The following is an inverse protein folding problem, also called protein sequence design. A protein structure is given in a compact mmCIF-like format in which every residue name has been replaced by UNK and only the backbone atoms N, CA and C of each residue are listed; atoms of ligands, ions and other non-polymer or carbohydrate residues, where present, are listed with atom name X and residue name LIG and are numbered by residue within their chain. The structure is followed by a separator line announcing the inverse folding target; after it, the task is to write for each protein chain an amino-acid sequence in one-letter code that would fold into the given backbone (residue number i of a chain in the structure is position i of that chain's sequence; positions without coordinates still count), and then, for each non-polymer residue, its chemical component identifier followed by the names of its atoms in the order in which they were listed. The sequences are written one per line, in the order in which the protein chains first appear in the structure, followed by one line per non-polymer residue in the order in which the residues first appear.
data_IF_031070927456
#
_entry.id   IF_031070927456
#
_cell.length_a   1.000
_cell.length_b   1.000
_cell.length_c   1.000
_cell.angle_alpha   90.00
_cell.angle_beta   90.00
_cell.angle_gamma   90.00
#
_symmetry.space_group_name_H-M   'P 1'
#
loop_
_entity.id
_entity.type
_entity.pdbx_description
1 polymer ?
#
# COMPACT_ATOMS: atom_id res chain seq x y z
N UNK A 1 -15.96 19.95 68.73
CA UNK A 1 -15.14 18.37 68.77
C UNK A 1 -15.67 17.72 67.37
N UNK A 2 -14.67 17.42 66.78
CA UNK A 2 -14.84 15.78 66.24
C UNK A 2 -16.13 15.92 65.11
N UNK A 3 -15.81 16.10 63.60
CA UNK A 3 -15.44 14.81 63.14
C UNK A 3 -16.27 14.16 62.22
N UNK A 4 -16.11 13.54 60.66
CA UNK A 4 -17.42 12.85 60.03
C UNK A 4 -17.73 13.54 58.96
N UNK A 5 -17.91 12.86 57.44
CA UNK A 5 -17.11 11.86 56.97
C UNK A 5 -16.60 12.38 55.78
N UNK A 6 -15.19 11.72 55.54
CA UNK A 6 -14.84 11.57 54.01
C UNK A 6 -14.82 10.43 54.06
N UNK A 7 -15.60 10.04 52.81
CA UNK A 7 -15.48 9.04 52.00
C UNK A 7 -16.72 9.34 51.05
N UNK A 8 -16.53 8.92 49.79
CA UNK A 8 -15.24 7.80 48.77
C UNK A 8 -16.24 8.24 47.18
N UNK A 9 -15.10 8.76 46.71
CA UNK A 9 -15.24 9.30 45.28
C UNK A 9 -14.04 8.45 44.25
N UNK A 10 -14.04 6.96 44.43
CA UNK A 10 -13.16 5.87 44.11
C UNK A 10 -14.00 4.90 43.62
N UNK A 11 -14.82 5.38 42.23
CA UNK A 11 -15.44 4.07 41.79
C UNK A 11 -16.06 4.52 40.37
N UNK A 12 -15.78 4.55 39.40
CA UNK A 12 -15.01 3.25 38.41
C UNK A 12 -14.55 4.11 36.96
N UNK A 13 -13.83 4.16 36.92
CA UNK A 13 -12.98 4.70 35.44
C UNK A 13 -13.02 3.00 34.66
N UNK A 14 -13.76 2.27 35.05
CA UNK A 14 -13.77 1.17 34.05
C UNK A 14 -12.93 1.69 32.12
N UNK A 15 -11.94 1.45 31.97
CA UNK A 15 -11.60 1.91 31.04
C UNK A 15 -12.33 0.60 29.67
N UNK A 16 -13.18 1.34 29.28
CA UNK A 16 -13.86 0.19 28.05
C UNK A 16 -12.05 0.20 26.90
N UNK A 17 -11.70 -0.83 27.31
CA UNK A 17 -10.81 -1.49 25.99
C UNK A 17 -11.35 -2.02 25.34
N UNK A 18 -11.96 -1.32 24.02
CA UNK A 18 -13.04 -1.89 23.10
C UNK A 18 -11.83 -2.96 22.21
N UNK A 19 -12.02 -4.33 21.90
CA UNK A 19 -11.49 -4.80 21.35
C UNK A 19 -10.39 -4.31 19.34
N UNK A 20 -9.55 -3.98 19.64
CA UNK A 20 -8.83 -3.52 19.05
C UNK A 20 -9.14 -4.24 17.26
N UNK A 21 -9.32 -3.59 16.51
CA UNK A 21 -9.91 -4.17 15.11
C UNK A 21 -8.00 -5.09 14.39
N UNK A 22 -8.59 -5.91 14.12
CA UNK A 22 -7.01 -6.29 13.45
C UNK A 22 -6.69 -5.70 12.38
N UNK A 23 -5.29 -5.09 12.47
CA UNK A 23 -4.44 -4.68 11.49
C UNK A 23 -3.44 -5.03 11.00
N UNK A 24 -3.13 -5.25 9.31
CA UNK A 24 -1.81 -5.51 8.96
C UNK A 24 -0.95 -4.51 8.75
N UNK A 25 0.44 -4.47 8.76
CA UNK A 25 1.24 -3.50 8.16
C UNK A 25 1.52 -3.56 6.32
N UNK A 26 1.26 -2.75 6.03
CA UNK A 26 1.35 -2.27 4.52
C UNK A 26 3.21 -1.71 4.86
N UNK A 27 3.68 -1.77 3.96
CA UNK A 27 5.17 -1.50 4.08
C UNK A 27 5.55 -1.76 2.28
N UNK A 28 5.41 -1.17 1.76
CA UNK A 28 6.47 -1.37 0.05
C UNK A 28 7.53 -0.81 0.69
N UNK A 29 8.58 -1.46 -0.58
CA UNK A 29 9.79 -1.30 -0.45
C UNK A 29 10.28 -0.76 -2.00
N UNK A 30 10.81 0.50 -1.71
CA UNK A 30 11.81 1.16 -3.21
C UNK A 30 12.26 0.52 -3.93
N UNK A 31 12.64 -0.01 -5.27
CA UNK A 31 13.92 -0.30 -6.10
C UNK A 31 14.52 0.79 -6.27
N UNK A 32 16.02 0.84 -5.01
CA UNK A 32 16.28 1.69 -5.32
C UNK A 32 17.35 1.25 -6.65
N UNK A 33 17.55 2.35 -7.34
CA UNK A 33 18.84 2.30 -8.71
C UNK A 33 20.03 2.53 -8.55
N UNK A 34 21.30 1.84 -8.76
CA UNK A 34 22.89 2.13 -8.42
C UNK A 34 23.34 3.26 -9.51
N UNK A 35 22.55 3.64 -10.56
CA UNK A 35 22.80 4.34 -11.40
C UNK A 35 21.98 5.58 -12.09
N UNK A 36 22.31 6.95 -11.61
CA UNK A 36 21.29 7.74 -12.41
C UNK A 36 21.15 7.61 -13.95
N UNK A 37 19.94 7.63 -14.15
CA UNK A 37 19.01 7.69 -15.57
C UNK A 37 19.13 8.85 -16.17
N UNK A 38 18.63 9.90 -15.48
CA UNK A 38 18.87 11.88 -15.67
C UNK A 38 19.46 12.42 -14.58
N UNK A 39 19.92 13.61 -15.32
CA UNK A 39 20.69 14.51 -14.58
C UNK A 39 19.93 15.62 -14.01
N UNK A 40 19.06 15.73 -12.95
CA UNK A 40 17.99 16.77 -12.07
C UNK A 40 16.74 16.90 -12.89
N UNK A 41 16.54 16.05 -13.92
CA UNK A 41 15.24 16.07 -14.69
C UNK A 41 13.80 16.37 -13.30
N UNK A 42 13.35 17.36 -13.45
CA UNK A 42 12.17 17.54 -12.57
C UNK A 42 10.82 17.37 -12.58
N UNK A 43 9.88 16.35 -11.35
CA UNK A 43 8.77 16.64 -11.54
C UNK A 43 7.83 16.75 -10.13
N UNK A 44 6.49 16.70 -10.15
CA UNK A 44 5.25 17.01 -9.64
C UNK A 44 5.26 15.43 -9.36
N UNK A 45 4.69 15.10 -8.22
CA UNK A 45 4.18 13.62 -7.89
C UNK A 45 3.18 13.78 -6.87
N UNK A 46 2.09 13.02 -7.84
CA UNK A 46 0.27 12.70 -6.66
C UNK A 46 -0.02 11.32 -6.74
N UNK A 47 -0.70 11.56 -5.79
CA UNK A 47 -1.31 10.02 -5.94
C UNK A 47 -3.06 10.26 -5.60
N UNK A 48 -3.36 8.85 -5.88
CA UNK A 48 -5.31 9.01 -5.62
C UNK A 48 -5.38 7.52 -5.08
N UNK A 49 -5.99 7.02 -4.52
CA UNK A 49 -6.83 5.85 -3.81
C UNK A 49 -7.88 5.60 -4.73
N UNK A 50 -8.17 4.83 -5.93
CA UNK A 50 -9.37 4.94 -6.99
C UNK A 50 -9.68 3.30 -6.23
N UNK A 51 -9.55 2.66 -5.09
CA UNK A 51 -9.72 1.34 -5.12
C UNK A 51 -11.55 1.31 -3.97
N UNK A 52 -12.00 0.55 -4.45
CA UNK A 52 -13.66 0.52 -4.02
C UNK A 52 -13.71 0.37 -2.40
N UNK A 53 -12.75 -0.38 -2.31
CA UNK A 53 -13.05 -0.23 -0.63
C UNK A 53 -11.19 -0.10 0.20
N UNK A 54 -11.13 0.07 1.60
CA UNK A 54 -10.37 0.54 2.20
C UNK A 54 -9.48 -0.33 3.12
N UNK A 55 -10.15 -1.36 2.54
CA UNK A 55 -9.49 -2.62 3.52
C UNK A 55 -8.76 -3.12 2.66
N UNK A 56 -7.51 -4.23 3.55
CA UNK A 56 -6.82 -4.50 2.49
C UNK A 56 -6.53 -5.99 2.23
N UNK A 57 -7.42 -6.90 2.78
CA UNK A 57 -7.14 -8.15 2.88
C UNK A 57 -8.92 -8.77 3.33
N UNK A 58 -9.76 -9.67 2.64
CA UNK A 58 -11.01 -10.22 3.15
C UNK A 58 -10.53 -11.45 3.19
N UNK A 59 -10.85 -11.69 4.60
CA UNK A 59 -11.00 -13.32 4.82
C UNK A 59 -12.11 -13.67 4.82
N UNK A 60 -12.64 -14.75 4.02
CA UNK A 60 -13.81 -16.11 3.90
C UNK A 60 -12.93 -17.15 5.04
N UNK A 61 -13.80 -17.24 6.27
CA UNK A 61 -13.27 -18.30 7.06
C UNK A 61 -13.96 -19.76 6.84
N UNK A 62 -14.77 -19.26 5.65
CA UNK A 62 -16.11 -20.78 5.47
C UNK A 62 -17.43 -20.58 6.89
N UNK A 63 -17.71 -19.35 7.72
CA UNK A 63 -18.31 -19.34 8.41
C UNK A 63 -19.43 -18.15 8.04
N UNK A 64 -20.34 -18.16 8.31
CA UNK A 64 -21.31 -16.82 7.81
C UNK A 64 -20.93 -15.50 7.19
N UNK A 65 -19.61 -15.32 7.84
CA UNK A 65 -19.26 -13.45 7.56
C UNK A 65 -17.84 -13.60 7.09
N UNK A 66 -17.39 -12.70 5.88
CA UNK A 66 -16.33 -12.22 5.59
C UNK A 66 -15.84 -11.37 6.38
N UNK A 67 -14.79 -11.20 6.76
CA UNK A 67 -14.13 -9.90 7.71
C UNK A 67 -13.07 -9.23 6.82
N UNK A 68 -13.80 -8.02 7.27
CA UNK A 68 -12.42 -7.30 6.09
C UNK A 68 -10.97 -6.76 7.64
N UNK A 69 -9.57 -6.95 6.51
CA UNK A 69 -8.73 -6.50 7.48
C UNK A 69 -8.07 -5.41 7.13
N UNK A 70 -8.03 -4.10 7.82
CA UNK A 70 -7.27 -2.62 7.26
C UNK A 70 -5.51 -2.77 7.30
N UNK A 71 -5.29 -2.11 6.57
CA UNK A 71 -3.60 -2.16 6.72
C UNK A 71 -3.33 -1.03 8.04
N UNK A 72 -2.49 -0.89 9.08
CA UNK A 72 -2.17 0.34 9.69
C UNK A 72 -1.79 1.23 9.15
N UNK A 73 -0.64 1.17 7.64
CA UNK A 73 -0.44 2.57 7.04
C UNK A 73 -1.53 3.27 5.84
N UNK A 74 -1.52 4.35 5.80
CA UNK A 74 -2.07 4.56 4.66
C UNK A 74 -1.75 4.25 3.35
N UNK A 75 -2.13 3.52 2.78
CA UNK A 75 -2.16 2.30 1.31
C UNK A 75 -1.23 3.28 0.12
N UNK A 76 -2.60 4.69 -0.12
CA UNK A 76 -2.08 6.07 -1.51
C UNK A 76 -0.53 5.94 -0.68
N UNK A 77 -0.38 6.90 0.34
CA UNK A 77 0.71 7.42 0.55
C UNK A 77 2.12 6.55 0.97
N UNK A 78 2.22 5.32 1.64
CA UNK A 78 3.38 4.31 1.23
C UNK A 78 3.35 3.74 -0.39
N UNK A 79 2.55 3.60 -0.88
CA UNK A 79 3.10 3.52 -2.41
C UNK A 79 3.78 4.86 -2.87
N UNK A 80 3.10 6.04 -2.91
CA UNK A 80 3.63 7.36 -3.30
C UNK A 80 5.39 7.67 -2.28
N UNK A 81 5.55 7.37 -1.49
CA UNK A 81 6.77 7.50 -0.87
C UNK A 81 7.62 6.27 -1.17
N UNK A 82 7.62 5.09 -2.08
CA UNK A 82 8.01 3.90 -2.65
C UNK A 82 8.72 4.04 -4.12
N UNK A 83 7.90 4.74 -4.45
CA UNK A 83 7.92 5.25 -5.74
C UNK A 83 8.39 7.06 -5.81
N UNK A 84 8.36 7.53 -4.92
CA UNK A 84 8.92 8.72 -4.89
C UNK A 84 10.95 8.49 -4.58
N UNK A 85 11.13 7.76 -4.07
CA UNK A 85 12.46 7.21 -3.32
C UNK A 85 12.87 6.35 -4.52
N UNK A 86 12.16 5.85 -5.53
CA UNK A 86 12.54 4.73 -6.21
C UNK A 86 12.88 5.92 -7.72
N UNK A 87 12.04 6.60 -7.55
CA UNK A 87 12.48 8.05 -8.54
C UNK A 87 13.71 8.94 -8.45
N UNK A 88 13.96 9.45 -7.21
CA UNK A 88 15.24 10.28 -6.70
C UNK A 88 16.24 9.34 -6.66
N UNK A 89 16.21 7.58 -6.59
CA UNK A 89 17.40 7.03 -7.01
C UNK A 89 17.89 6.75 -8.05
N UNK A 90 16.74 7.11 -9.23
CA UNK A 90 17.39 7.37 -10.57
C UNK A 90 17.71 8.77 -10.92
N UNK A 91 17.81 9.76 -10.19
CA UNK A 91 18.42 10.93 -10.70
C UNK A 91 17.22 11.86 -10.70
N UNK A 92 16.17 11.79 -10.42
CA UNK A 92 15.06 12.50 -10.97
C UNK A 92 14.99 13.67 -9.54
N UNK A 93 14.09 14.77 -9.57
CA UNK A 93 13.90 15.43 -8.41
C UNK A 93 12.28 16.15 -8.56
N UNK A 94 12.13 15.74 -7.46
CA UNK A 94 10.50 15.87 -7.05
C UNK A 94 10.51 17.45 -6.56
N UNK A 95 9.58 18.15 -7.07
CA UNK A 95 9.34 19.56 -6.88
C UNK A 95 7.85 19.59 -7.13
N UNK A 96 7.05 21.01 -6.25
CA UNK A 96 5.49 21.30 -6.46
C UNK A 96 5.18 22.17 -7.70
N UNK A 97 5.75 22.77 -8.31
CA UNK A 97 6.25 23.18 -9.38
C UNK A 97 7.06 23.28 -10.75
N UNK A 98 7.04 21.98 -11.30
CA UNK A 98 7.14 21.41 -12.53
C UNK A 98 6.16 21.26 -13.65
N UNK A 99 6.22 21.21 -14.83
CA UNK A 99 5.74 21.33 -16.18
C UNK A 99 5.71 20.07 -16.30
N UNK A 100 6.45 18.96 -15.56
CA UNK A 100 6.38 17.48 -15.59
C UNK A 100 5.58 17.07 -14.70
N UNK A 101 4.47 15.95 -14.62
CA UNK A 101 3.90 15.10 -13.42
C UNK A 101 3.68 14.13 -13.68
N UNK A 102 3.84 13.29 -12.81
CA UNK A 102 3.63 11.66 -12.47
C UNK A 102 2.41 11.69 -11.48
N UNK A 103 1.18 10.82 -11.64
CA UNK A 103 0.11 10.71 -11.27
C UNK A 103 0.17 9.49 -10.86
N UNK A 104 -0.36 8.57 -9.54
CA UNK A 104 -0.44 7.18 -9.38
C UNK A 104 -1.53 6.67 -8.64
N UNK A 105 -2.64 6.26 -9.31
CA UNK A 105 -4.14 5.95 -8.83
C UNK A 105 -3.18 4.53 -8.51
N UNK A 106 -3.75 3.92 -7.34
CA UNK A 106 -4.17 2.79 -6.83
C UNK A 106 -5.33 2.18 -7.04
N UNK A 107 -5.79 1.68 -8.00
CA UNK A 107 -7.00 0.99 -8.66
C UNK A 107 -7.34 -0.15 -7.47
N UNK A 108 -5.89 -0.84 -6.91
CA UNK A 108 -6.51 -2.58 -6.23
C UNK A 108 -4.83 -2.42 -5.56
N UNK A 109 -5.68 -3.16 -4.21
CA UNK A 109 -4.78 -3.51 -3.35
C UNK A 109 -5.32 -4.77 -1.74
N UNK A 110 -5.41 -6.06 -2.65
CA UNK A 110 -6.19 -6.85 -1.88
C UNK A 110 -5.92 -7.79 -2.05
N UNK A 111 -5.57 -8.71 -0.65
CA UNK A 111 -5.51 -10.21 -0.55
C UNK A 111 -7.04 -10.79 -0.20
N UNK A 112 -7.49 -11.66 -1.03
CA UNK A 112 -8.35 -12.81 -0.92
C UNK A 112 -8.10 -13.90 -0.09
N UNK A 113 -8.62 -14.41 0.66
CA UNK A 113 -8.20 -15.41 1.76
C UNK A 113 -9.52 -16.23 1.59
N UNK A 114 -9.21 -17.34 1.05
CA UNK A 114 -10.16 -18.71 1.26
C UNK A 114 -9.68 -19.65 1.91
N UNK A 115 -10.40 -19.91 3.24
CA UNK A 115 -10.20 -21.19 3.94
C UNK A 115 -11.61 -22.47 3.83
N UNK A 116 -10.83 -23.41 3.46
CA UNK A 116 -11.22 -25.05 4.22
C UNK A 116 -10.78 -25.67 4.97
N UNK A 117 -11.30 -26.51 5.66
CA UNK A 117 -11.23 -27.01 6.97
C UNK A 117 -9.74 -27.42 6.83
N UNK A 118 -8.75 -27.92 5.84
CA UNK A 118 -7.18 -28.17 5.95
C UNK A 118 -6.61 -27.18 5.40
N UNK A 119 -6.68 -26.62 4.80
CA UNK A 119 -5.87 -25.69 3.60
C UNK A 119 -6.75 -24.19 3.57
N UNK A 120 -5.84 -23.16 3.36
CA UNK A 120 -6.05 -21.45 2.91
C UNK A 120 -5.48 -21.40 2.07
N UNK A 121 -6.04 -20.79 0.77
CA UNK A 121 -5.53 -20.04 -0.70
C UNK A 121 -5.77 -18.48 -0.10
N UNK A 122 -4.66 -17.80 -0.08
CA UNK A 122 -4.79 -16.28 -0.49
C UNK A 122 -4.42 -16.25 -1.59
N UNK A 123 -5.02 -15.38 -2.33
CA UNK A 123 -5.00 -14.64 -3.64
C UNK A 123 -4.78 -13.01 -3.62
N UNK A 124 -3.38 -12.56 -3.78
CA UNK A 124 -3.23 -11.22 -3.92
C UNK A 124 -3.33 -10.69 -5.29
N UNK A 125 -3.53 -8.99 -4.87
CA UNK A 125 -3.63 -8.38 -6.14
C UNK A 125 -3.45 -6.97 -6.25
N UNK A 126 -2.53 -6.47 -6.72
CA UNK A 126 -2.13 -4.78 -6.43
C UNK A 126 -2.38 -4.68 -8.33
N UNK A 127 -2.87 -3.67 -8.28
CA UNK A 127 -3.48 -2.85 -9.81
C UNK A 127 -2.96 -1.21 -9.16
N UNK A 128 -1.62 -1.05 -9.64
CA UNK A 128 -1.28 0.41 -10.19
C UNK A 128 -0.95 1.04 -11.54
N UNK A 129 -2.37 2.47 -11.31
CA UNK A 129 -2.09 3.08 -13.13
C UNK A 129 -1.33 4.27 -12.67
N UNK A 130 -0.17 4.51 -13.74
CA UNK A 130 0.62 5.91 -13.58
C UNK A 130 1.19 6.42 -14.70
N UNK A 131 0.19 7.69 -14.72
CA UNK A 131 0.31 8.36 -15.98
C UNK A 131 1.82 9.45 -15.68
N UNK A 132 2.61 9.29 -16.47
CA UNK A 132 3.86 10.40 -16.56
C UNK A 132 3.37 11.46 -17.60
N UNK A 133 3.25 13.12 -17.59
CA UNK A 133 2.49 13.88 -18.19
C UNK A 133 3.60 15.16 -18.48
N UNK A 134 3.42 15.55 -19.55
CA UNK A 134 4.06 16.82 -19.67
C UNK A 134 3.63 17.88 -21.15
N UNK A 135 4.03 19.11 -21.23
CA UNK A 135 2.86 19.80 -22.11
C UNK A 135 2.97 19.34 -23.45
N UNK A 136 3.69 18.09 -23.78
CA UNK A 136 3.90 17.82 -25.20
C UNK A 136 3.12 16.53 -25.45
N UNK A 137 2.24 15.52 -24.24
CA UNK A 137 1.81 14.33 -24.07
C UNK A 137 1.71 14.00 -22.64
N UNK A 138 0.91 12.76 -23.29
CA UNK A 138 1.30 11.64 -21.70
C UNK A 138 1.51 10.48 -22.11
N UNK A 139 1.99 9.71 -21.12
CA UNK A 139 2.16 8.40 -21.35
C UNK A 139 1.58 7.59 -19.77
N UNK A 140 0.82 6.48 -20.41
CA UNK A 140 -0.58 6.36 -19.17
C UNK A 140 0.14 4.39 -18.72
N UNK A 141 0.39 3.83 -18.02
CA UNK A 141 0.65 2.50 -17.74
C UNK A 141 0.13 2.16 -16.56
N UNK A 142 -0.49 0.42 -16.72
CA UNK A 142 -1.02 -0.32 -15.93
C UNK A 142 -0.21 -0.87 -15.40
N UNK A 143 0.35 -1.65 -14.20
CA UNK A 143 1.05 -2.31 -13.81
C UNK A 143 -0.01 -3.48 -12.76
N UNK A 144 0.15 -4.82 -13.01
CA UNK A 144 -0.79 -5.07 -12.20
C UNK A 144 0.26 -6.95 -11.37
N UNK A 145 0.39 -6.57 -10.38
CA UNK A 145 1.05 -7.77 -9.39
C UNK A 145 -0.02 -8.74 -8.68
N UNK A 146 0.19 -10.10 -8.93
CA UNK A 146 -0.48 -11.19 -8.29
C UNK A 146 0.95 -11.60 -7.60
N UNK A 147 0.03 -12.84 -6.62
CA UNK A 147 0.35 -13.84 -5.93
C UNK A 147 -1.02 -14.81 -5.29
N UNK A 148 -0.36 -15.92 -4.96
CA UNK A 148 -1.00 -17.16 -5.05
C UNK A 148 -0.06 -17.96 -4.24
N UNK A 149 -0.72 -17.75 -2.58
CA UNK A 149 -0.16 -19.05 -1.77
C UNK A 149 -0.96 -19.77 -1.32
N UNK A 150 -0.64 -21.27 -0.59
CA UNK A 150 -1.32 -22.06 0.19
C UNK A 150 -0.97 -22.61 1.38
N UNK A 151 -1.59 -22.21 2.25
CA UNK A 151 -0.76 -22.59 4.00
C UNK A 151 -1.68 -23.80 4.51
N UNK A 152 -1.47 -24.34 5.35
CA UNK A 152 -2.30 -25.32 6.24
C UNK A 152 -3.16 -24.47 7.36
N UNK A 153 -4.47 -25.24 7.48
CA UNK A 153 -5.70 -24.35 8.30
C UNK A 153 -5.64 -22.94 7.98
N UNK A 154 -5.99 -22.24 9.22
CA UNK A 154 -5.87 -20.64 8.93
C UNK A 154 -5.10 -19.48 8.60
N UNK A 155 -5.23 -18.67 7.61
CA UNK A 155 -4.14 -18.09 7.11
C UNK A 155 -3.59 -16.95 8.42
N UNK A 156 -2.92 -16.82 8.97
CA UNK A 156 -2.19 -15.82 10.16
C UNK A 156 -2.29 -14.46 9.10
N UNK A 157 -2.38 -13.58 10.28
CA UNK A 157 -2.48 -11.69 9.96
C UNK A 157 -1.23 -11.29 9.27
N UNK A 158 0.17 -12.61 9.40
CA UNK A 158 1.87 -12.56 9.00
C UNK A 158 1.65 -12.98 7.77
N UNK A 159 1.12 -13.95 7.56
CA UNK A 159 0.99 -14.97 5.99
C UNK A 159 0.27 -13.58 5.33
N UNK A 160 -0.95 -12.94 5.66
CA UNK A 160 -1.79 -12.14 4.88
C UNK A 160 -0.87 -10.80 4.85
N UNK A 161 -0.14 -10.16 5.37
CA UNK A 161 0.56 -9.02 5.64
C UNK A 161 1.94 -9.25 4.46
N UNK A 162 2.59 -10.68 4.09
CA UNK A 162 3.70 -11.41 3.45
C UNK A 162 2.86 -11.11 1.94
N UNK A 163 1.87 -11.90 1.88
CA UNK A 163 1.66 -11.84 0.78
C UNK A 163 1.17 -10.27 0.06
N UNK A 164 0.56 -9.54 1.13
CA UNK A 164 0.03 -8.21 0.59
C UNK A 164 1.68 -7.48 0.16
N UNK A 165 2.73 -7.44 0.79
CA UNK A 165 3.95 -6.46 0.54
C UNK A 165 4.68 -7.15 -0.54
N UNK A 166 4.59 -8.42 -0.68
CA UNK A 166 5.16 -9.10 -1.68
C UNK A 166 4.72 -9.13 -3.54
N UNK A 167 3.11 -8.66 -3.04
CA UNK A 167 2.85 -8.54 -4.64
C UNK A 167 2.68 -6.95 -4.98
N UNK A 168 2.58 -6.31 -3.85
CA UNK A 168 3.07 -4.86 -4.12
C UNK A 168 4.60 -3.86 -4.49
N UNK A 169 5.81 -5.29 -3.70
CA UNK A 169 6.70 -4.92 -4.31
C UNK A 169 7.36 -5.97 -5.77
N UNK A 170 6.64 -6.82 -6.31
CA UNK A 170 6.50 -6.85 -7.57
C UNK A 170 5.83 -6.10 -8.57
N UNK A 171 5.34 -5.66 -8.34
CA UNK A 171 5.00 -4.45 -8.87
C UNK A 171 5.79 -3.00 -8.94
N UNK A 172 6.17 -2.64 -8.11
CA UNK A 172 7.71 -1.09 -7.57
C UNK A 172 8.49 -2.17 -8.32
N UNK A 173 8.49 -3.54 -8.87
CA UNK A 173 9.69 -4.05 -9.32
C UNK A 173 9.34 -4.01 -10.88
N UNK A 174 8.52 -4.77 -11.13
CA UNK A 174 8.04 -3.77 -12.54
C UNK A 174 8.50 -2.61 -12.77
N UNK A 175 7.54 -2.02 -12.58
CA UNK A 175 7.83 -0.13 -12.28
C UNK A 175 9.28 0.11 -12.93
N UNK A 176 10.11 -0.40 -11.86
CA UNK A 176 11.48 -0.18 -12.03
C UNK A 176 12.38 -0.37 -13.41
N UNK A 177 11.81 -1.38 -13.61
CA UNK A 177 12.26 -2.68 -14.69
C UNK A 177 11.38 -1.74 -16.21
N UNK A 178 10.45 -1.03 -16.27
CA UNK A 178 9.81 -0.60 -17.47
C UNK A 178 10.44 0.53 -18.30
N UNK A 179 11.64 -0.11 -19.09
CA UNK A 179 12.21 0.94 -20.33
C UNK A 179 11.07 1.62 -21.33
N UNK A 180 9.71 1.25 -21.10
CA UNK A 180 8.82 2.29 -21.75
C UNK A 180 8.85 3.52 -21.00
N UNK A 181 8.71 3.34 -19.57
CA UNK A 181 8.21 4.44 -19.00
C UNK A 181 9.53 5.25 -18.39
N UNK A 182 10.75 4.67 -18.19
CA UNK A 182 12.29 5.15 -18.18
C UNK A 182 12.69 6.25 -19.36
N UNK A 183 12.30 5.19 -20.62
CA UNK A 183 12.46 6.44 -21.71
C UNK A 183 11.90 7.55 -22.15
N UNK A 184 10.44 7.30 -21.74
CA UNK A 184 9.36 8.39 -21.65
C UNK A 184 10.01 9.40 -20.89
N UNK A 185 10.15 9.33 -19.76
CA UNK A 185 10.45 10.04 -18.58
C UNK A 185 11.73 10.77 -18.78
N UNK A 186 12.75 9.79 -19.48
CA UNK A 186 14.17 10.23 -19.40
C UNK A 186 14.25 11.52 -20.84
N UNK A 187 13.34 10.84 -21.64
CA UNK A 187 13.34 12.21 -22.85
C UNK A 187 12.66 13.66 -22.84
N UNK A 188 11.54 13.10 -22.27
CA UNK A 188 10.59 14.01 -21.86
C UNK A 188 10.75 14.82 -20.72
N UNK A 189 11.25 14.74 -19.55
CA UNK A 189 10.92 15.36 -17.84
C UNK A 189 12.03 16.22 -18.27
#
# INVERSE_FOLDING_TARGET
MRKLVLAASMALLTACSAPQQEQINFMPKAVLSNSDIVQDASFTLTSKDMRSAQYVALVDSGRSNIEPIHSKQNVRISIENALLDQFKSQGFRSTVNSENSVEVEVQEALVSVKHTVMENQMDGKVVLEITAETPQGKLVKTYTGTAKRTGALSASNEEIEEVLNDVINLVLQEVSNDRELQNYMQERF
#
